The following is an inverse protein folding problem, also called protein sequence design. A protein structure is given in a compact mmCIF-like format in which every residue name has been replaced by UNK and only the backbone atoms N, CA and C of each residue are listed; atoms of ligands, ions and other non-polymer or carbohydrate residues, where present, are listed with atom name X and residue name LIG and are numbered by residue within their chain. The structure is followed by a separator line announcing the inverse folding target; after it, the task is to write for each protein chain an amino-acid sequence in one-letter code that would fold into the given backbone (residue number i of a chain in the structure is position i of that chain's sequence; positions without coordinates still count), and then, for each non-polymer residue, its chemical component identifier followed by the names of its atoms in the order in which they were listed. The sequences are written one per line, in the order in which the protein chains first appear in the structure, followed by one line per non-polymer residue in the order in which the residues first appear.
data_IF_974409507934
#
_entry.id   IF_974409507934
#
_cell.length_a   1.000
_cell.length_b   1.000
_cell.length_c   1.000
_cell.angle_alpha   90.00
_cell.angle_beta   90.00
_cell.angle_gamma   90.00
#
_symmetry.space_group_name_H-M   'P 1'
#
loop_
_entity.id
_entity.type
_entity.pdbx_description
1 polymer ?
#
# COMPACT_ATOMS: atom_id res chain seq x y z
N UNK A 1 -1.53 12.70 -11.77
CA UNK A 1 -2.68 12.18 -11.61
C UNK A 1 -2.83 11.09 -12.21
N UNK A 2 -3.76 10.21 -11.64
CA UNK A 2 -3.92 8.68 -11.89
C UNK A 2 -4.84 7.88 -11.47
N UNK A 3 -5.23 6.66 -12.33
CA UNK A 3 -6.71 6.00 -12.60
C UNK A 3 -6.48 4.89 -12.61
N UNK A 4 -6.85 3.95 -11.72
CA UNK A 4 -6.54 2.11 -11.39
C UNK A 4 -8.10 1.57 -11.17
N UNK A 5 -7.64 0.79 -12.37
CA UNK A 5 -8.69 -0.22 -12.16
C UNK A 5 -8.54 -1.77 -12.35
N UNK A 6 -8.90 -2.48 -11.56
CA UNK A 6 -8.55 -3.97 -11.61
C UNK A 6 -9.24 -4.77 -11.04
N UNK A 7 -9.20 -6.17 -10.88
CA UNK A 7 -10.58 -6.83 -10.57
C UNK A 7 -9.83 -8.40 -10.85
N UNK A 8 -10.44 -9.51 -10.41
CA UNK A 8 -10.20 -10.86 -10.36
C UNK A 8 -11.43 -11.69 -10.93
N UNK A 9 -11.46 -13.20 -10.82
CA UNK A 9 -12.49 -13.91 -11.02
C UNK A 9 -12.33 -14.94 -9.75
N UNK A 10 -13.24 -14.91 -8.63
CA UNK A 10 -14.16 -15.15 -7.36
C UNK A 10 -15.24 -15.13 -7.10
N UNK A 11 -15.56 -16.30 -6.73
CA UNK A 11 -17.24 -16.53 -6.47
C UNK A 11 -17.87 -15.59 -5.49
N UNK A 12 -17.12 -14.99 -4.56
CA UNK A 12 -17.74 -14.11 -3.43
C UNK A 12 -17.09 -12.47 -4.09
N UNK A 13 -17.65 -11.46 -3.21
CA UNK A 13 -16.97 -10.45 -2.95
C UNK A 13 -15.80 -10.17 -3.04
N UNK A 14 -14.76 -9.82 -3.45
CA UNK A 14 -13.39 -9.15 -3.08
C UNK A 14 -13.24 -8.17 -2.18
N UNK A 15 -12.19 -7.98 -1.47
CA UNK A 15 -11.70 -7.26 -0.58
C UNK A 15 -10.59 -5.96 -0.89
N UNK A 16 -10.84 -4.86 -1.99
CA UNK A 16 -10.00 -4.44 -2.46
C UNK A 16 -9.10 -3.57 -1.31
N UNK A 17 -7.96 -3.19 -2.02
CA UNK A 17 -6.67 -2.81 -1.24
C UNK A 17 -5.67 -1.92 -2.05
N UNK A 18 -6.00 -0.65 -1.76
CA UNK A 18 -4.97 0.48 -2.38
C UNK A 18 -4.15 0.51 -2.01
N UNK A 19 -2.84 -0.30 -1.99
CA UNK A 19 -1.67 0.22 -1.13
C UNK A 19 -0.71 1.40 -1.98
N UNK A 20 -0.24 2.57 -1.47
CA UNK A 20 0.39 3.21 -1.85
C UNK A 20 1.87 3.45 -1.36
N UNK A 21 3.37 3.21 -2.25
CA UNK A 21 4.55 3.04 -1.81
C UNK A 21 5.32 3.89 -2.26
N UNK A 22 5.73 5.06 -0.92
CA UNK A 22 6.46 6.53 -1.54
C UNK A 22 7.38 6.31 -0.52
N UNK A 23 8.31 7.65 -1.01
CA UNK A 23 9.60 7.82 -0.36
C UNK A 23 9.46 9.36 -0.09
N UNK A 24 8.48 9.77 0.20
CA UNK A 24 7.79 11.22 0.08
C UNK A 24 8.48 11.75 1.77
N UNK A 25 8.99 12.82 2.15
CA UNK A 25 10.03 13.50 3.31
C UNK A 25 10.09 12.05 3.70
N UNK A 26 10.77 11.37 3.41
CA UNK A 26 11.40 9.42 4.24
C UNK A 26 13.02 9.68 4.49
N UNK A 27 14.10 10.61 3.44
CA UNK A 27 15.29 11.00 3.76
C UNK A 27 15.69 9.38 3.08
N UNK A 28 17.44 9.01 3.16
CA UNK A 28 18.08 8.12 2.84
C UNK A 28 17.72 6.92 3.58
N UNK A 29 16.43 6.41 3.90
CA UNK A 29 15.91 5.07 4.89
C UNK A 29 16.05 4.03 3.78
N UNK A 30 16.35 2.91 4.41
CA UNK A 30 16.22 1.85 3.25
C UNK A 30 14.58 1.12 2.76
N UNK A 31 14.31 1.20 1.98
CA UNK A 31 12.76 0.63 1.88
C UNK A 31 11.95 1.96 1.57
N UNK A 32 10.67 1.66 1.45
CA UNK A 32 9.51 2.52 1.38
C UNK A 32 8.76 1.99 2.30
N UNK A 33 8.28 3.86 2.39
CA UNK A 33 6.82 3.97 2.84
C UNK A 33 5.18 3.44 2.57
N UNK A 34 4.89 2.91 2.72
CA UNK A 34 3.49 2.17 2.66
C UNK A 34 2.20 2.23 3.23
N UNK A 35 1.47 2.70 3.13
CA UNK A 35 -0.11 3.29 3.31
C UNK A 35 -0.82 2.32 2.70
N UNK A 36 -2.00 2.20 3.30
CA UNK A 36 -3.18 0.77 2.99
C UNK A 36 -4.58 1.55 3.01
N UNK A 37 -5.07 1.87 2.02
CA UNK A 37 -6.42 2.50 1.92
C UNK A 37 -7.23 1.38 1.46
N UNK A 38 -8.41 0.72 2.17
CA UNK A 38 -9.91 -0.53 2.12
C UNK A 38 -11.22 0.70 0.88
N UNK A 39 -10.80 -0.05 0.42
CA UNK A 39 -12.08 0.76 -0.48
C UNK A 39 -12.98 -0.07 -0.18
N UNK A 40 -14.38 0.83 -0.15
CA UNK A 40 -15.96 0.35 0.20
C UNK A 40 -15.85 -0.97 -1.00
N UNK A 41 -17.18 -2.29 -0.68
CA UNK A 41 -17.57 -2.92 -1.21
C UNK A 41 -18.41 -2.49 -2.28
N UNK A 42 -19.06 -1.46 -2.03
CA UNK A 42 -20.03 -0.74 -3.06
C UNK A 42 -19.45 -0.56 -4.20
N UNK A 43 -18.57 0.05 -4.50
CA UNK A 43 -17.53 0.14 -5.52
C UNK A 43 -17.02 -0.98 -6.81
N UNK A 44 -17.33 -2.33 -5.59
CA UNK A 44 -17.24 -3.30 -6.80
C UNK A 44 -18.33 -3.69 -7.54
N UNK A 45 -17.49 -3.88 -8.81
CA UNK A 45 -18.73 -4.48 -9.55
C UNK A 45 -18.31 -5.83 -10.62
N UNK A 46 -19.63 -6.97 -10.68
CA UNK A 46 -20.14 -7.65 -11.44
C UNK A 46 -19.11 -7.43 -12.52
N UNK A 47 -18.32 -8.12 -13.53
CA UNK A 47 -18.16 -8.31 -14.85
C UNK A 47 -16.78 -7.44 -15.05
N UNK A 48 -16.14 -7.63 -16.02
CA UNK A 48 -14.48 -6.83 -16.42
C UNK A 48 -14.37 -4.82 -16.05
N UNK A 49 -15.63 -4.61 -16.45
CA UNK A 49 -15.34 -2.91 -16.79
C UNK A 49 -15.75 -2.46 -15.61
N UNK A 50 -15.63 -1.63 -14.27
CA UNK A 50 -16.02 -1.02 -13.31
C UNK A 50 -17.32 0.08 -13.68
N UNK A 51 -18.11 0.12 -13.03
CA UNK A 51 -19.04 1.21 -13.64
C UNK A 51 -18.70 2.50 -12.23
N UNK A 52 -18.37 2.05 -11.28
CA UNK A 52 -18.17 3.69 -10.23
C UNK A 52 -16.68 3.62 -10.37
N UNK A 53 -16.11 4.75 -10.01
CA UNK A 53 -14.89 5.12 -10.07
C UNK A 53 -15.23 5.89 -7.99
N UNK A 54 -14.14 4.80 -7.14
CA UNK A 54 -13.78 5.91 -5.93
C UNK A 54 -13.06 6.79 -5.87
N UNK A 55 -13.42 8.14 -5.75
CA UNK A 55 -12.49 9.35 -5.53
C UNK A 55 -11.76 9.95 -4.58
N UNK A 56 -10.51 8.88 -4.29
CA UNK A 56 -9.82 9.47 -2.92
C UNK A 56 -9.12 10.82 -2.64
N UNK A 57 -9.82 11.65 -3.58
CA UNK A 57 -9.37 12.67 -3.41
C UNK A 57 -7.62 13.32 -3.32
N UNK A 58 -7.40 14.28 -2.88
CA UNK A 58 -5.93 14.94 -2.72
C UNK A 58 -5.23 14.85 -1.38
N UNK A 59 -4.38 13.89 -1.54
CA UNK A 59 -3.47 13.26 -0.44
C UNK A 59 -2.29 13.84 -0.23
N UNK A 60 -1.85 14.23 0.94
CA UNK A 60 -0.09 14.88 1.20
C UNK A 60 0.72 13.68 1.78
N UNK A 61 1.14 13.11 1.31
CA UNK A 61 2.12 12.06 1.51
C UNK A 61 3.18 11.84 2.57
N UNK A 62 3.54 13.15 2.59
CA UNK A 62 4.50 13.46 3.41
C UNK A 62 3.98 13.45 4.75
N UNK A 63 2.75 13.88 5.25
CA UNK A 63 2.26 13.28 6.44
C UNK A 63 2.22 11.98 6.95
N UNK A 64 2.14 11.69 8.15
CA UNK A 64 2.03 10.38 9.00
C UNK A 64 0.70 9.65 9.15
N UNK A 65 0.51 8.63 8.16
CA UNK A 65 -0.97 8.34 8.02
C UNK A 65 -1.22 6.75 9.19
N UNK A 66 -2.05 6.93 10.13
CA UNK A 66 -2.69 5.87 10.74
C UNK A 66 -2.00 4.31 10.34
N UNK A 67 -1.56 3.50 10.81
CA UNK A 67 -1.04 2.04 10.37
C UNK A 67 -0.43 2.39 9.26
N UNK A 68 0.41 3.69 9.00
CA UNK A 68 1.80 3.30 8.09
C UNK A 68 2.71 2.62 8.36
N UNK A 69 3.14 1.46 7.26
CA UNK A 69 4.29 0.62 7.27
C UNK A 69 5.34 1.01 6.64
N UNK A 70 6.20 0.53 6.58
CA UNK A 70 7.57 0.24 6.05
C UNK A 70 7.75 -1.09 5.41
N UNK A 71 8.23 -1.23 3.75
CA UNK A 71 8.22 -2.26 3.35
C UNK A 71 9.99 -2.25 2.66
N UNK A 72 10.42 -3.21 3.16
CA UNK A 72 12.28 -3.29 2.73
C UNK A 72 12.35 -4.02 1.36
N UNK A 73 13.11 -3.47 1.11
CA UNK A 73 13.56 -4.44 -0.42
C UNK A 73 14.71 -5.14 0.34
N UNK A 74 14.34 -5.93 0.51
CA UNK A 74 15.15 -7.28 0.98
C UNK A 74 15.67 -7.85 -0.54
N UNK A 75 16.60 -7.93 -1.03
CA UNK A 75 17.18 -9.04 -2.55
C UNK A 75 16.89 -10.46 -1.46
N UNK A 76 16.00 -11.01 -1.61
CA UNK A 76 15.40 -12.76 -1.44
C UNK A 76 16.85 -13.48 -1.04
N UNK A 77 17.73 -13.29 -0.42
CA UNK A 77 18.22 -14.21 0.27
C UNK A 77 17.56 -14.59 1.66
N UNK A 78 17.08 -15.98 1.44
CA UNK A 78 15.97 -16.32 2.66
C UNK A 78 16.96 -16.09 3.94
N UNK A 79 16.70 -15.05 4.38
CA UNK A 79 16.95 -15.05 6.07
C UNK A 79 16.38 -15.92 7.09
N UNK A 80 16.66 -17.10 7.09
CA UNK A 80 17.22 -17.71 8.69
C UNK A 80 17.10 -16.36 10.00
N UNK A 81 16.95 -16.86 11.01
CA UNK A 81 15.97 -15.80 11.67
C UNK A 81 17.14 -15.70 12.87
N UNK A 82 17.85 -14.41 12.77
CA UNK A 82 18.51 -14.26 13.91
C UNK A 82 18.45 -12.87 14.11
N UNK A 83 17.25 -12.51 15.40
CA UNK A 83 17.32 -10.87 15.84
C UNK A 83 18.57 -10.57 16.60
N UNK A 84 19.18 -9.61 16.58
CA UNK A 84 20.27 -8.70 17.28
C UNK A 84 20.34 -7.19 16.79
N UNK A 85 19.95 -6.13 17.55
CA UNK A 85 20.54 -5.00 17.52
C UNK A 85 20.94 -4.23 16.62
N UNK A 86 20.34 -3.09 15.78
CA UNK A 86 21.56 -2.04 16.48
C UNK A 86 20.78 -0.56 16.40
N UNK A 87 20.35 0.13 17.38
CA UNK A 87 19.45 1.06 17.72
C UNK A 87 20.79 2.68 17.26
N UNK A 88 20.31 3.11 16.73
CA UNK A 88 20.76 4.58 16.62
C UNK A 88 20.28 5.64 16.29
N UNK A 89 19.21 6.50 17.63
CA UNK A 89 18.64 7.73 16.97
C UNK A 89 19.61 8.72 17.58
N UNK A 90 20.92 9.41 17.02
CA UNK A 90 21.51 10.75 16.66
C UNK A 90 21.24 11.69 15.83
#
# INVERSE_FOLDING_TARGET
MFQLSGGTAELTPIDPVFKVYHDCDDGIKPGSRKVKFYLPKSYITEGKVPKKTFDIGVLNLETIFPGEEREMIVSRKRRDFSFGEYDLDV
#
